data_IF_841778173487
#
_entry.id   IF_841778173487
#
_cell.length_a   1.000
_cell.length_b   1.000
_cell.length_c   1.000
_cell.angle_alpha   90.00
_cell.angle_beta   90.00
_cell.angle_gamma   90.00
#
_symmetry.space_group_name_H-M   'P 1'
#
loop_
_entity.id
_entity.type
_entity.pdbx_description
1 polymer ?
#
# COMPACT_ATOMS: atom_id res chain seq x y z
N UNK A 1 -13.24 -2.04 23.16
CA UNK A 1 -12.01 -2.46 23.31
C UNK A 1 -10.85 -2.73 21.86
N UNK A 2 -10.11 -2.64 22.60
CA UNK A 2 -8.74 -2.96 21.46
C UNK A 2 -8.10 -4.24 21.82
N UNK A 3 -8.76 -5.38 21.74
CA UNK A 3 -8.03 -6.73 21.95
C UNK A 3 -7.16 -6.92 20.65
N UNK A 4 -5.87 -6.62 20.60
CA UNK A 4 -4.84 -7.34 19.31
C UNK A 4 -4.29 -5.71 18.96
N UNK A 5 -3.49 -6.08 18.13
CA UNK A 5 -2.76 -5.14 16.87
C UNK A 5 -3.57 -4.37 15.56
N UNK A 6 -3.80 -3.28 15.79
CA UNK A 6 -4.29 -2.54 14.62
C UNK A 6 -3.78 -3.04 12.99
N UNK A 7 -5.40 -3.01 13.02
CA UNK A 7 -5.18 -4.03 11.58
C UNK A 7 -4.23 -3.10 10.73
N UNK A 8 -3.87 -1.70 10.33
CA UNK A 8 -3.27 -1.39 9.38
C UNK A 8 -2.06 -2.28 9.69
N UNK A 9 -1.35 -1.80 10.80
CA UNK A 9 -0.01 -2.12 10.88
C UNK A 9 0.22 -3.94 10.59
N UNK A 10 -0.95 -4.79 10.93
CA UNK A 10 -0.66 -6.07 10.99
C UNK A 10 -0.50 -6.94 9.25
N UNK A 11 -1.12 -5.70 9.21
CA UNK A 11 -1.82 -6.30 7.01
C UNK A 11 -0.05 -5.60 6.43
N UNK A 12 0.05 -4.36 7.24
CA UNK A 12 1.48 -3.79 6.46
C UNK A 12 3.08 -4.81 6.41
N UNK A 13 3.19 -5.06 7.95
CA UNK A 13 3.96 -6.16 8.68
C UNK A 13 3.58 -7.43 7.57
N UNK A 14 2.78 -8.15 7.46
CA UNK A 14 2.20 -8.89 6.62
C UNK A 14 3.23 -8.81 4.76
N UNK A 15 2.44 -8.12 4.44
CA UNK A 15 3.25 -7.29 2.92
C UNK A 15 4.26 -7.41 2.86
N UNK A 16 5.23 -6.82 3.94
CA UNK A 16 6.78 -6.01 3.93
C UNK A 16 7.39 -7.52 4.20
N UNK A 17 7.02 -8.24 4.89
CA UNK A 17 7.64 -9.92 4.94
C UNK A 17 7.46 -10.74 2.96
N UNK A 18 6.82 -10.50 2.61
CA UNK A 18 6.54 -10.77 1.93
C UNK A 18 8.40 -9.97 0.59
N UNK A 19 8.54 -9.39 0.92
CA UNK A 19 9.85 -8.83 0.10
C UNK A 19 9.29 -7.98 -1.06
N UNK A 20 7.91 -7.62 -0.89
CA UNK A 20 7.44 -6.75 -2.06
C UNK A 20 7.58 -5.51 -1.60
N UNK A 21 7.59 -4.83 -3.36
CA UNK A 21 8.09 -3.02 -3.01
C UNK A 21 6.67 -2.30 -3.29
N UNK A 22 5.87 -3.22 -3.61
CA UNK A 22 4.41 -2.39 -4.10
C UNK A 22 3.05 -3.39 -3.81
N UNK A 23 2.61 -2.77 -3.38
CA UNK A 23 1.18 -3.90 -2.68
C UNK A 23 -0.02 -2.92 -3.57
N UNK A 24 -0.85 -3.76 -4.25
CA UNK A 24 -1.85 -3.52 -4.69
C UNK A 24 -2.99 -3.48 -4.43
N UNK A 25 -4.02 -2.48 -4.07
CA UNK A 25 -5.38 -2.65 -4.08
C UNK A 25 -6.50 -2.49 -4.68
N UNK A 26 -7.80 -2.94 -4.42
CA UNK A 26 -9.00 -2.15 -5.34
C UNK A 26 -10.01 -1.37 -4.07
N UNK A 27 -9.22 -0.82 -3.16
CA UNK A 27 -10.61 -0.06 -2.19
C UNK A 27 -9.64 1.14 -1.87
N UNK A 28 -10.64 2.03 -1.63
CA UNK A 28 -9.86 3.29 -1.22
C UNK A 28 -9.72 3.55 0.32
N UNK A 29 -10.36 2.92 1.33
CA UNK A 29 -9.86 2.35 2.48
C UNK A 29 -8.97 1.85 2.89
N UNK A 30 -8.58 0.63 2.00
CA UNK A 30 -7.38 -0.10 2.07
C UNK A 30 -6.11 0.56 1.87
N UNK A 31 -6.46 1.73 0.82
CA UNK A 31 -5.27 2.07 0.22
C UNK A 31 -4.57 3.09 1.10
N UNK A 32 -5.79 3.76 2.04
CA UNK A 32 -5.11 4.85 3.38
C UNK A 32 -4.90 3.76 4.63
N UNK A 33 -5.24 2.99 4.64
CA UNK A 33 -5.10 2.15 5.84
C UNK A 33 -3.66 1.22 5.50
N UNK A 34 -3.19 1.25 4.51
CA UNK A 34 -2.30 0.17 4.54
C UNK A 34 -0.41 1.90 4.12
N UNK A 35 -0.96 3.03 3.66
CA UNK A 35 -0.56 4.00 3.60
C UNK A 35 0.17 4.45 4.72
N UNK A 36 -1.08 4.47 5.63
CA UNK A 36 -0.64 4.69 7.16
C UNK A 36 -0.17 4.19 7.47
N UNK A 37 -0.32 2.38 7.52
CA UNK A 37 0.71 1.34 8.29
C UNK A 37 2.16 1.53 7.62
N UNK A 38 2.21 1.69 6.40
CA UNK A 38 3.82 2.28 5.97
C UNK A 38 4.78 3.12 6.68
N UNK A 39 3.68 3.90 6.67
CA UNK A 39 4.10 5.53 7.40
C UNK A 39 4.32 4.86 8.66
N UNK A 40 3.96 4.28 9.35
CA UNK A 40 4.03 4.11 11.23
C UNK A 40 5.29 2.97 10.84
N UNK A 41 5.67 2.14 9.84
CA UNK A 41 6.87 1.63 9.52
C UNK A 41 8.20 2.05 9.61
N UNK A 42 7.96 3.62 8.87
CA UNK A 42 9.01 4.25 8.51
C UNK A 42 9.34 3.47 6.44
N UNK A 43 8.69 3.14 6.16
CA UNK A 43 8.66 2.41 5.05
C UNK A 43 8.33 3.04 3.58
N UNK A 44 8.25 4.21 3.92
CA UNK A 44 7.79 5.50 2.34
C UNK A 44 8.40 5.13 1.15
N UNK A 45 10.11 5.04 1.68
CA UNK A 45 10.56 5.06 0.77
C UNK A 45 11.22 4.13 -0.37
N UNK A 46 10.77 2.57 0.60
CA UNK A 46 11.05 1.35 0.14
C UNK A 46 9.48 0.33 -0.50
N UNK A 47 8.26 0.59 0.30
CA UNK A 47 6.77 -0.19 -0.24
C UNK A 47 6.13 1.09 -0.73
N UNK A 48 5.21 1.03 -1.41
CA UNK A 48 4.28 2.16 -1.77
C UNK A 48 2.55 1.26 -2.01
N UNK A 49 1.64 1.86 -1.19
CA UNK A 49 0.18 0.86 -1.95
C UNK A 49 -0.05 1.50 -2.55
N UNK A 50 -0.89 1.32 -3.82
CA UNK A 50 -0.92 1.36 -4.94
C UNK A 50 -2.60 0.69 -5.53
N UNK A 51 -3.61 2.03 -6.07
CA UNK A 51 -4.29 1.21 -6.83
C UNK A 51 -4.65 0.90 -7.95
N UNK A 52 -5.34 -0.64 -8.18
CA UNK A 52 -4.95 -1.45 -9.50
C UNK A 52 -5.17 -0.73 -10.29
N UNK A 53 -6.08 0.20 -10.17
CA UNK A 53 -6.12 1.08 -11.83
C UNK A 53 -5.20 1.74 -12.22
N UNK A 54 -4.60 2.68 -11.10
CA UNK A 54 -3.53 3.56 -11.22
C UNK A 54 -1.83 2.29 -11.92
N UNK A 55 -1.50 0.88 -11.57
CA UNK A 55 -0.80 0.04 -11.77
C UNK A 55 -0.66 0.04 -13.23
N UNK A 56 -2.26 -0.62 -13.50
CA UNK A 56 -3.03 -0.83 -14.80
C UNK A 56 -2.34 0.23 -16.02
N UNK A 57 -2.68 1.73 -15.27
CA UNK A 57 -2.40 2.78 -15.96
C UNK A 57 -1.05 3.47 -16.45
N UNK A 58 -0.07 2.83 -15.48
CA UNK A 58 1.29 3.23 -15.68
C UNK A 58 1.39 1.91 -16.51
N UNK A 59 1.55 0.93 -16.55
CA UNK A 59 1.60 -0.70 -17.65
C UNK A 59 1.22 -0.02 -18.95
N UNK A 60 0.10 0.73 -19.12
CA UNK A 60 -0.06 1.31 -20.12
C UNK A 60 0.97 2.69 -21.09
N UNK A 61 1.65 2.89 -20.47
CA UNK A 61 2.91 3.85 -20.77
C UNK A 61 2.32 5.37 -21.11
N UNK A 62 1.06 5.59 -20.31
CA UNK A 62 0.38 6.41 -20.55
C UNK A 62 0.63 8.27 -20.19
N UNK A 63 2.21 8.12 -19.27
CA UNK A 63 2.57 8.64 -18.54
C UNK A 63 3.20 9.63 -19.17
N UNK A 64 2.34 10.96 -19.82
CA UNK A 64 2.10 11.94 -20.17
C UNK A 64 1.08 13.06 -20.53
N UNK A 65 -0.32 12.75 -20.27
CA UNK A 65 -1.47 13.63 -20.22
C UNK A 65 -1.86 13.75 -18.92
N UNK A 66 -0.82 14.57 -17.91
CA UNK A 66 -1.48 15.45 -16.86
C UNK A 66 -0.98 16.90 -16.85
#
# INVERSE_FOLDING_TARGET
>A
EAIGERINNMRTDQAIATGANRIAVGCPFCLTMLTDGIKDRKKEESVAALDIAEIVWKSMGVEGEQ
#
